data_IF_406160423079
#
_entry.id   IF_406160423079
#
_cell.length_a   1.000
_cell.length_b   1.000
_cell.length_c   1.000
_cell.angle_alpha   90.00
_cell.angle_beta   90.00
_cell.angle_gamma   90.00
#
_symmetry.space_group_name_H-M   'P 1'
#
loop_
_entity.id
_entity.type
_entity.pdbx_description
1 polymer ?
#
# COMPACT_ATOMS: atom_id res chain seq x y z
N UNK A 1 -24.04 -14.85 -11.90
CA UNK A 1 -22.90 -14.08 -11.44
C UNK A 1 -21.52 -15.01 -12.39
N UNK A 2 -21.16 -14.88 -13.04
CA UNK A 2 -19.68 -15.90 -13.82
C UNK A 2 -19.44 -16.64 -12.71
N UNK A 3 -19.08 -16.09 -11.49
CA UNK A 3 -18.02 -16.84 -10.95
C UNK A 3 -18.85 -18.55 -10.54
N UNK A 4 -20.23 -18.65 -10.35
CA UNK A 4 -20.55 -19.69 -10.08
C UNK A 4 -20.72 -20.73 -10.99
N UNK A 5 -20.51 -19.90 -12.80
CA UNK A 5 -20.26 -21.27 -13.76
C UNK A 5 -18.83 -21.62 -13.89
N UNK A 6 -17.80 -20.99 -12.98
CA UNK A 6 -16.21 -21.19 -12.96
C UNK A 6 -16.00 -22.22 -11.36
N UNK A 7 -16.90 -21.82 -10.46
CA UNK A 7 -16.90 -22.35 -9.87
C UNK A 7 -16.13 -21.65 -8.07
N UNK A 8 -15.77 -20.30 -8.75
CA UNK A 8 -14.92 -19.35 -8.13
C UNK A 8 -15.37 -18.15 -7.42
N UNK A 9 -15.16 -17.78 -6.49
CA UNK A 9 -15.32 -16.69 -5.70
C UNK A 9 -14.37 -15.10 -5.92
N UNK A 10 -15.38 -14.21 -6.66
CA UNK A 10 -14.36 -13.21 -7.46
C UNK A 10 -14.00 -12.27 -5.90
N UNK A 11 -14.30 -12.23 -4.93
CA UNK A 11 -14.33 -11.66 -3.61
C UNK A 11 -12.91 -12.20 -2.80
N UNK A 12 -12.79 -13.77 -2.75
CA UNK A 12 -11.76 -14.56 -2.48
C UNK A 12 -10.32 -14.34 -3.28
N UNK A 13 -10.94 -14.17 -4.77
CA UNK A 13 -9.72 -13.94 -5.73
C UNK A 13 -8.87 -12.27 -5.75
N UNK A 14 -9.92 -11.63 -5.57
CA UNK A 14 -9.36 -10.06 -4.82
C UNK A 14 -8.51 -9.94 -4.20
N UNK A 15 -9.13 -10.75 -2.69
CA UNK A 15 -8.32 -11.08 -1.26
C UNK A 15 -6.93 -11.28 -1.64
N UNK A 16 -7.13 -12.50 -2.24
CA UNK A 16 -5.73 -13.35 -2.71
C UNK A 16 -4.72 -12.46 -3.07
N UNK A 17 -5.12 -11.91 -4.22
CA UNK A 17 -4.13 -11.22 -5.05
C UNK A 17 -3.54 -9.89 -3.83
N UNK A 18 -4.37 -9.55 -3.55
CA UNK A 18 -4.67 -8.26 -2.43
C UNK A 18 -3.55 -8.75 -1.35
N UNK A 19 -3.79 -9.80 -0.80
CA UNK A 19 -2.93 -9.88 0.17
C UNK A 19 -1.23 -10.69 -0.80
N UNK A 20 -1.33 -10.85 -1.72
CA UNK A 20 -0.14 -11.80 -2.54
C UNK A 20 0.80 -9.94 -2.50
N UNK A 21 0.14 -9.37 -2.50
CA UNK A 21 0.71 -7.86 -3.14
C UNK A 21 1.19 -7.21 -1.40
N UNK A 22 0.40 -7.20 -0.87
CA UNK A 22 1.21 -6.24 0.54
C UNK A 22 2.21 -7.62 0.92
N UNK A 23 2.20 -8.70 0.94
CA UNK A 23 3.23 -9.53 1.26
C UNK A 23 4.39 -9.46 0.89
N UNK A 24 4.28 -8.88 -0.94
CA UNK A 24 6.15 -8.34 -1.30
C UNK A 24 5.91 -6.67 -0.74
N UNK A 25 5.45 -6.58 -0.03
CA UNK A 25 5.33 -4.82 0.22
C UNK A 25 5.46 -3.89 -0.86
N UNK A 26 4.50 -3.96 -1.06
CA UNK A 26 3.63 -3.37 -2.23
C UNK A 26 2.31 -2.79 -2.23
N UNK A 27 1.52 -1.53 -3.04
CA UNK A 27 0.44 -1.24 -2.69
C UNK A 27 -0.32 -1.06 -4.14
N UNK A 28 -1.92 -1.83 -3.85
CA UNK A 28 -2.72 -1.55 -5.43
C UNK A 28 -3.91 -0.38 -5.22
N UNK A 29 -4.37 -0.27 -6.88
CA UNK A 29 -5.61 0.25 -6.45
C UNK A 29 -6.58 -0.34 -7.15
N UNK A 30 -7.75 -0.48 -6.54
CA UNK A 30 -8.93 -1.15 -7.00
C UNK A 30 -9.60 -0.43 -8.01
N UNK A 31 -9.52 -0.93 -9.61
CA UNK A 31 -10.46 -0.23 -10.27
C UNK A 31 -11.36 -0.75 -10.64
N UNK A 32 -12.73 0.02 -10.99
CA UNK A 32 -13.87 -0.33 -11.62
C UNK A 32 -13.46 -0.56 -13.36
N UNK A 33 -14.53 -1.43 -13.60
CA UNK A 33 -14.58 -1.54 -15.71
C UNK A 33 -14.70 0.20 -16.27
N UNK A 34 -15.59 1.11 -15.53
CA UNK A 34 -15.66 2.10 -16.19
C UNK A 34 -14.53 3.01 -16.25
N UNK A 35 -13.63 2.95 -14.83
CA UNK A 35 -12.12 2.94 -14.75
C UNK A 35 -11.18 2.67 -16.05
N UNK A 36 -11.34 1.54 -16.25
CA UNK A 36 -10.05 0.64 -17.31
C UNK A 36 -10.71 1.32 -18.66
N UNK A 37 -12.22 1.41 -18.85
CA UNK A 37 -12.55 2.03 -20.21
C UNK A 37 -12.53 3.47 -20.51
N UNK A 38 -11.94 3.94 -19.34
CA UNK A 38 -11.99 5.34 -19.32
C UNK A 38 -10.17 5.70 -19.48
N UNK A 39 -9.46 4.53 -19.92
CA UNK A 39 -7.63 4.52 -19.97
C UNK A 39 -7.50 5.27 -18.51
N UNK A 40 -7.85 4.91 -17.23
CA UNK A 40 -6.76 4.81 -15.97
C UNK A 40 -5.82 4.02 -15.51
N UNK A 41 -5.39 3.02 -16.50
CA UNK A 41 -4.91 2.09 -16.62
C UNK A 41 -3.32 3.28 -16.88
N UNK A 42 -2.90 3.49 -17.40
CA UNK A 42 -2.23 4.38 -18.21
C UNK A 42 -1.78 4.98 -16.77
N UNK A 43 -2.19 5.19 -15.62
CA UNK A 43 -1.53 5.12 -14.49
C UNK A 43 -0.13 4.60 -13.42
N UNK A 44 -0.79 2.91 -14.41
CA UNK A 44 0.15 1.83 -13.76
C UNK A 44 1.05 0.87 -14.54
N UNK A 45 1.62 0.27 -13.72
CA UNK A 45 2.67 -0.88 -14.31
C UNK A 45 1.44 -1.93 -14.84
N UNK A 46 1.10 -2.55 -13.77
CA UNK A 46 0.27 -3.50 -13.91
C UNK A 46 -0.89 -3.64 -13.80
N UNK A 47 -1.58 -4.97 -14.28
CA UNK A 47 -3.21 -5.17 -14.15
C UNK A 47 -3.05 -6.69 -13.38
N UNK A 48 -3.78 -7.10 -12.10
CA UNK A 48 -4.03 -8.27 -11.37
C UNK A 48 -5.33 -8.46 -12.06
N UNK A 49 -6.08 -9.81 -12.76
CA UNK A 49 -7.31 -9.81 -12.99
C UNK A 49 -7.65 -10.99 -12.16
N UNK A 50 -8.17 -10.81 -10.50
CA UNK A 50 -9.23 -12.03 -10.23
C UNK A 50 -10.06 -12.22 -10.20
N UNK A 51 -10.34 -13.67 -10.74
CA UNK A 51 -11.56 -14.25 -11.95
C UNK A 51 -12.30 -13.69 -12.35
N UNK A 52 -11.51 -12.57 -13.15
CA UNK A 52 -12.18 -11.87 -14.12
C UNK A 52 -12.91 -12.53 -15.35
N UNK A 53 -13.23 -13.63 -15.48
CA UNK A 53 -14.30 -14.26 -16.22
C UNK A 53 -15.06 -13.46 -17.63
N UNK A 54 -15.72 -12.44 -17.00
CA UNK A 54 -16.62 -11.84 -17.60
C UNK A 54 -15.97 -10.38 -18.05
N UNK A 55 -15.83 -9.81 -19.17
CA UNK A 55 -14.94 -8.55 -19.78
C UNK A 55 -15.80 -8.20 -20.62
N UNK A 56 -16.27 -6.47 -20.73
CA UNK A 56 -16.58 -5.97 -21.43
C UNK A 56 -16.11 -5.90 -22.94
N UNK A 57 -16.37 -6.12 -24.19
CA UNK A 57 -15.53 -5.92 -25.34
C UNK A 57 -14.52 -4.53 -25.04
N UNK A 58 -14.98 -3.40 -24.67
CA UNK A 58 -14.49 -2.33 -24.57
C UNK A 58 -13.79 -2.46 -23.88
N UNK A 59 -13.67 -2.82 -22.21
CA UNK A 59 -12.17 -3.14 -21.18
C UNK A 59 -11.25 -4.38 -21.70
N UNK A 60 -11.70 -5.27 -22.96
CA UNK A 60 -10.74 -5.85 -23.43
C UNK A 60 -10.01 -5.08 -24.35
N UNK A 61 -10.47 -4.03 -25.03
CA UNK A 61 -9.72 -3.13 -25.90
C UNK A 61 -8.97 -2.53 -25.21
N UNK A 62 -9.59 -1.52 -23.68
CA UNK A 62 -8.35 -0.66 -22.54
C UNK A 62 -7.51 -1.70 -22.22
N UNK A 63 -7.55 -2.96 -21.96
CA UNK A 63 -6.32 -4.19 -21.90
C UNK A 63 -5.54 -3.90 -22.45
N UNK A 64 -6.24 -4.26 -24.41
CA UNK A 64 -5.25 -4.52 -24.87
C UNK A 64 -4.33 -3.53 -25.15
N UNK A 65 -4.20 -1.76 -25.11
CA UNK A 65 -3.84 -1.11 -25.41
C UNK A 65 -3.09 -0.61 -24.29
N UNK A 66 -3.11 -0.96 -22.96
CA UNK A 66 -2.53 -1.29 -21.85
C UNK A 66 -1.06 -1.97 -22.09
N UNK A 67 -1.37 -3.06 -22.25
CA UNK A 67 -0.22 -4.33 -22.79
C UNK A 67 0.50 -3.80 -23.84
N UNK A 68 -0.06 -2.96 -24.92
CA UNK A 68 0.65 -2.46 -26.20
C UNK A 68 1.80 -1.41 -25.68
N UNK A 69 1.19 -0.62 -24.74
CA UNK A 69 1.80 0.18 -23.65
C UNK A 69 3.16 0.30 -23.49
N UNK A 70 3.27 -0.95 -23.22
CA UNK A 70 4.36 -1.68 -22.14
C UNK A 70 3.42 -2.60 -21.00
N UNK A 71 2.81 -2.40 -20.30
CA UNK A 71 2.01 -2.73 -19.16
C UNK A 71 2.10 -4.47 -18.91
N UNK A 72 1.51 -4.87 -17.86
CA UNK A 72 1.74 -6.21 -17.78
C UNK A 72 0.60 -6.72 -17.23
N UNK A 73 -0.38 -7.11 -17.76
CA UNK A 73 -1.20 -8.67 -17.01
C UNK A 73 -1.52 -9.75 -16.97
N UNK A 74 -1.50 -9.62 -15.33
CA UNK A 74 -1.80 -11.41 -14.74
C UNK A 74 -3.33 -11.55 -14.63
N UNK A 75 -3.32 -12.46 -14.92
CA UNK A 75 -4.58 -13.59 -14.41
C UNK A 75 -4.81 -14.73 -14.13
N UNK A 76 -5.45 -14.55 -12.62
CA UNK A 76 -5.36 -16.25 -12.22
C UNK A 76 -5.97 -17.76 -13.20
N UNK A 77 -7.54 -17.28 -14.15
CA UNK A 77 -7.82 -18.41 -14.30
C UNK A 77 -8.60 -17.24 -15.59
N UNK A 78 -8.59 -18.17 -16.62
CA UNK A 78 -9.49 -17.97 -17.79
C UNK A 78 -10.06 -16.54 -18.24
N UNK A 79 -9.19 -15.58 -18.33
CA UNK A 79 -10.16 -14.28 -18.24
C UNK A 79 -10.65 -14.05 -19.84
N UNK A 80 -11.94 -12.99 -19.47
CA UNK A 80 -12.79 -13.03 -20.52
C UNK A 80 -12.96 -14.16 -21.31
N UNK A 81 -13.43 -15.16 -21.04
CA UNK A 81 -14.53 -16.08 -21.08
C UNK A 81 -15.75 -15.45 -21.47
N UNK A 82 -16.11 -14.89 -20.56
CA UNK A 82 -17.73 -14.65 -20.76
C UNK A 82 -17.57 -12.80 -21.14
N UNK A 83 -18.57 -12.29 -22.20
CA UNK A 83 -18.54 -11.28 -22.63
C UNK A 83 -19.34 -10.48 -21.02
N UNK A 84 -19.66 -9.10 -21.57
CA UNK A 84 -20.54 -8.31 -20.50
C UNK A 84 -22.18 -8.83 -20.30
N UNK A 85 -22.52 -9.87 -21.13
CA UNK A 85 -23.77 -10.57 -21.27
C UNK A 85 -23.41 -11.65 -20.60
N UNK A 86 -23.07 -12.08 -20.07
CA UNK A 86 -22.36 -13.68 -19.30
C UNK A 86 -22.40 -14.70 -20.23
N UNK A 87 -22.15 -14.30 -21.79
CA UNK A 87 -22.21 -15.24 -22.64
C UNK A 87 -21.33 -16.13 -22.99
N UNK A 88 -20.74 -16.81 -23.17
CA UNK A 88 -19.72 -17.59 -23.80
C UNK A 88 -19.25 -17.28 -25.13
N UNK A 89 -17.69 -16.50 -25.22
CA UNK A 89 -18.13 -16.24 -26.34
C UNK A 89 -16.70 -17.17 -27.10
N UNK A 90 -16.64 -17.70 -28.36
CA UNK A 90 -16.15 -18.79 -29.10
C UNK A 90 -14.68 -17.78 -29.75
N UNK A 91 -13.65 -18.22 -28.63
CA UNK A 91 -12.31 -18.04 -28.20
C UNK A 91 -12.34 -16.77 -27.23
N UNK A 92 -12.08 -16.88 -25.86
CA UNK A 92 -12.33 -15.67 -25.07
C UNK A 92 -11.80 -14.42 -25.99
N UNK A 93 -12.42 -13.41 -25.15
CA UNK A 93 -11.91 -12.10 -25.28
C UNK A 93 -10.48 -11.47 -25.19
N UNK A 94 -10.20 -12.40 -24.38
CA UNK A 94 -8.63 -12.05 -24.32
C UNK A 94 -7.23 -13.22 -24.53
N UNK A 95 -7.98 -14.07 -25.47
CA UNK A 95 -7.17 -15.58 -25.49
C UNK A 95 -5.88 -14.95 -26.00
N UNK A 96 -5.67 -14.58 -27.46
CA UNK A 96 -4.82 -14.21 -28.45
C UNK A 96 -4.03 -13.01 -27.55
N UNK A 97 -5.04 -12.53 -26.91
CA UNK A 97 -3.67 -10.93 -26.17
C UNK A 97 -2.67 -11.94 -25.58
N UNK A 98 -3.26 -13.21 -24.12
CA UNK A 98 -2.57 -13.98 -23.48
C UNK A 98 -1.83 -15.33 -24.06
N UNK A 99 -2.04 -14.90 -25.42
CA UNK A 99 -1.11 -16.08 -26.69
C UNK A 99 -1.76 -17.45 -25.80
N UNK A 100 -2.90 -17.97 -25.62
CA UNK A 100 -3.55 -19.35 -25.23
C UNK A 100 -4.85 -19.85 -26.23
N UNK A 101 -5.20 -20.76 -26.22
CA UNK A 101 -6.26 -20.99 -26.61
C UNK A 101 -6.85 -22.38 -25.96
N UNK A 102 -7.38 -21.99 -25.45
CA UNK A 102 -8.95 -22.74 -24.07
C UNK A 102 -9.74 -23.60 -25.02
N UNK A 103 -9.75 -24.83 -25.16
CA UNK A 103 -11.30 -25.34 -25.61
C UNK A 103 -12.41 -25.33 -24.68
N UNK A 104 -12.92 -24.16 -24.86
CA UNK A 104 -14.28 -24.02 -24.13
C UNK A 104 -14.67 -23.86 -22.64
N UNK A 105 -15.06 -24.47 -21.88
CA UNK A 105 -14.91 -24.03 -20.28
C UNK A 105 -14.01 -24.91 -19.83
N UNK A 106 -13.25 -24.07 -18.68
CA UNK A 106 -12.51 -25.05 -18.08
C UNK A 106 -12.56 -26.37 -17.22
N UNK A 107 -11.99 -27.61 -17.81
CA UNK A 107 -12.10 -28.47 -17.74
C UNK A 107 -11.13 -28.68 -16.48
N UNK A 108 -11.53 -29.43 -15.34
CA UNK A 108 -10.72 -29.24 -13.85
C UNK A 108 -9.37 -30.06 -14.69
N UNK A 109 -8.00 -29.93 -13.88
CA UNK A 109 -6.60 -30.06 -13.74
C UNK A 109 -6.77 -30.89 -12.71
N UNK A 110 -5.39 -31.86 -12.38
CA UNK A 110 -5.19 -32.69 -11.26
C UNK A 110 -5.07 -32.28 -10.57
N UNK A 111 -4.27 -32.66 -9.11
CA UNK A 111 -4.10 -31.91 -7.56
C UNK A 111 -2.98 -32.36 -7.56
N UNK A 112 -2.19 -32.27 -8.70
CA UNK A 112 -0.45 -32.00 -8.53
C UNK A 112 -0.22 -30.44 -8.11
N UNK A 113 0.94 -30.57 -7.71
CA UNK A 113 1.29 -29.46 -7.49
C UNK A 113 2.10 -28.49 -8.52
N UNK A 114 1.84 -26.80 -8.26
CA UNK A 114 2.76 -26.67 -9.50
C UNK A 114 4.01 -26.60 -9.82
N UNK A 115 4.98 -26.92 -10.91
CA UNK A 115 6.22 -27.00 -10.22
C UNK A 115 6.88 -25.92 -11.79
N UNK A 116 7.79 -25.50 -11.41
CA UNK A 116 8.32 -24.10 -12.03
C UNK A 116 10.03 -24.58 -12.18
N UNK A 117 10.44 -24.73 -13.21
CA UNK A 117 11.64 -25.04 -13.98
C UNK A 117 12.17 -24.01 -14.69
N UNK A 118 11.73 -22.95 -14.90
CA UNK A 118 12.68 -22.00 -15.34
C UNK A 118 12.75 -20.56 -14.97
N UNK A 119 13.57 -19.64 -16.04
CA UNK A 119 13.08 -18.12 -15.14
C UNK A 119 13.84 -17.92 -14.14
N UNK A 120 15.20 -18.90 -14.08
CA UNK A 120 15.91 -18.62 -12.77
C UNK A 120 15.55 -19.41 -11.28
N UNK A 121 13.95 -19.69 -11.77
CA UNK A 121 13.22 -20.03 -10.06
C UNK A 121 13.23 -21.78 -10.40
N UNK A 122 13.53 -22.26 -9.69
CA UNK A 122 13.43 -23.66 -9.31
C UNK A 122 12.49 -24.01 -7.96
N UNK A 123 11.47 -24.14 -8.09
CA UNK A 123 10.54 -24.50 -7.10
C UNK A 123 8.98 -25.40 -7.19
N UNK A 124 8.55 -25.61 -6.17
CA UNK A 124 6.93 -26.17 -5.79
C UNK A 124 6.14 -25.31 -5.38
N UNK A 125 4.97 -25.07 -5.73
CA UNK A 125 3.93 -24.02 -5.55
C UNK A 125 3.03 -25.10 -5.06
N UNK A 126 2.76 -25.02 -3.84
CA UNK A 126 1.55 -25.97 -2.92
C UNK A 126 -0.08 -25.86 -3.85
N UNK A 127 -0.45 -25.63 -4.64
CA UNK A 127 -1.64 -24.92 -5.71
C UNK A 127 -1.60 -26.16 -6.72
N UNK A 128 -2.29 -26.94 -7.27
CA UNK A 128 -2.76 -27.21 -8.56
C UNK A 128 -3.24 -26.52 -9.62
N UNK A 129 -2.85 -27.12 -10.58
CA UNK A 129 -3.42 -26.10 -12.17
C UNK A 129 -4.88 -25.77 -12.09
N UNK A 130 -5.59 -25.04 -12.18
CA UNK A 130 -7.41 -24.50 -12.05
C UNK A 130 -7.60 -25.15 -13.26
N UNK A 131 -7.22 -25.09 -14.79
CA UNK A 131 -7.60 -26.05 -16.16
C UNK A 131 -6.89 -26.88 -16.53
N UNK A 132 -7.09 -28.27 -17.34
CA UNK A 132 -6.16 -28.86 -17.84
C UNK A 132 -6.33 -28.53 -19.90
N UNK A 133 -7.41 -28.54 -19.87
CA UNK A 133 -7.31 -27.72 -21.60
C UNK A 133 -7.22 -26.62 -22.11
N UNK A 134 -6.06 -25.77 -21.12
CA UNK A 134 -5.67 -24.15 -21.55
C UNK A 134 -4.34 -25.03 -22.48
N UNK A 135 -3.98 -24.61 -23.76
CA UNK A 135 -2.90 -24.55 -24.40
C UNK A 135 -2.21 -23.36 -24.86
N UNK A 136 -0.68 -23.37 -24.66
CA UNK A 136 0.32 -22.19 -25.45
C UNK A 136 -0.06 -22.07 -26.66
N UNK A 137 -0.58 -20.93 -27.03
CA UNK A 137 -0.98 -20.30 -28.72
C UNK A 137 0.21 -19.33 -28.41
N UNK A 138 1.24 -19.05 -27.89
CA UNK A 138 2.30 -18.07 -28.15
C UNK A 138 2.93 -17.76 -26.77
N UNK A 139 2.15 -18.33 -25.94
CA UNK A 139 2.51 -18.54 -24.70
C UNK A 139 3.80 -19.18 -24.22
N UNK A 140 4.90 -18.86 -23.59
CA UNK A 140 5.22 -19.77 -22.73
C UNK A 140 5.43 -20.25 -20.93
N UNK A 141 5.05 -21.53 -21.22
CA UNK A 141 4.64 -22.13 -19.71
C UNK A 141 5.94 -22.33 -19.43
N UNK A 142 6.03 -21.17 -18.34
CA UNK A 142 6.96 -21.29 -16.80
C UNK A 142 6.95 -22.35 -15.98
N UNK A 143 5.39 -23.00 -15.85
CA UNK A 143 5.36 -24.11 -15.14
C UNK A 143 4.30 -25.10 -15.25
N UNK A 144 4.37 -26.33 -14.73
CA UNK A 144 3.29 -27.13 -14.62
C UNK A 144 2.95 -27.96 -14.09
N UNK A 145 1.67 -28.48 -13.69
CA UNK A 145 1.04 -29.34 -12.75
C UNK A 145 0.91 -30.68 -13.23
N UNK A 146 1.79 -31.60 -13.13
CA UNK A 146 1.13 -33.08 -13.70
C UNK A 146 1.52 -32.53 -15.37
N UNK A 147 0.54 -32.81 -16.39
CA UNK A 147 0.59 -32.40 -17.86
C UNK A 147 0.02 -31.19 -17.90
N UNK A 148 -0.77 -30.46 -16.95
CA UNK A 148 -1.49 -28.98 -17.39
C UNK A 148 -0.16 -28.21 -17.20
N UNK A 149 0.19 -26.89 -18.60
CA UNK A 149 0.34 -26.06 -18.38
C UNK A 149 -0.21 -25.09 -17.01
N UNK A 150 1.22 -24.51 -16.72
CA UNK A 150 0.62 -23.25 -15.67
C UNK A 150 1.86 -22.41 -15.62
N UNK A 151 1.36 -21.13 -15.15
CA UNK A 151 1.90 -19.89 -15.58
C UNK A 151 2.30 -19.73 -16.74
N UNK A 152 1.38 -19.40 -17.70
CA UNK A 152 1.61 -18.88 -19.32
C UNK A 152 2.16 -17.41 -19.32
N UNK A 153 3.45 -17.23 -19.68
CA UNK A 153 3.79 -15.98 -19.98
C UNK A 153 4.38 -15.92 -21.69
N UNK A 154 3.61 -14.82 -21.78
CA UNK A 154 3.42 -14.06 -23.00
C UNK A 154 4.39 -12.69 -23.28
N UNK A 155 4.70 -12.76 -24.29
CA UNK A 155 5.53 -11.17 -24.76
C UNK A 155 4.24 -10.54 -25.63
N UNK A 156 3.49 -9.73 -25.22
CA UNK A 156 2.52 -9.37 -26.67
C UNK A 156 2.79 -7.66 -26.82
N UNK A 157 2.95 -7.10 -27.62
CA UNK A 157 3.66 -6.08 -28.19
C UNK A 157 4.61 -5.43 -26.93
N UNK A 158 4.68 -4.14 -26.71
CA UNK A 158 5.75 -3.99 -25.91
C UNK A 158 5.55 -4.22 -23.59
N UNK A 159 4.67 -4.84 -23.68
CA UNK A 159 4.40 -5.51 -22.42
C UNK A 159 4.36 -6.74 -22.45
N UNK A 160 3.53 -7.16 -20.94
CA UNK A 160 3.43 -8.50 -20.71
C UNK A 160 2.12 -9.34 -20.48
N UNK A 161 1.62 -10.59 -20.75
CA UNK A 161 0.53 -11.20 -20.21
C UNK A 161 1.10 -12.21 -19.73
N UNK A 162 0.42 -12.46 -18.39
CA UNK A 162 0.82 -14.01 -17.54
C UNK A 162 -0.68 -14.79 -17.29
N UNK A 163 -1.09 -15.50 -17.33
CA UNK A 163 -2.10 -16.52 -17.28
C UNK A 163 -1.39 -17.64 -15.77
N UNK A 164 -2.04 -17.29 -14.78
CA UNK A 164 -1.22 -18.79 -13.68
C UNK A 164 -1.95 -19.84 -13.85
N UNK A 165 -3.05 -20.09 -14.31
CA UNK A 165 -3.90 -21.01 -14.30
C UNK A 165 -4.11 -21.69 -13.10
N UNK A 166 -4.44 -20.98 -12.21
CA UNK A 166 -4.58 -21.35 -10.70
C UNK A 166 -5.68 -20.14 -9.89
N UNK A 167 -6.34 -21.29 -8.87
CA UNK A 167 -6.98 -20.23 -7.93
C UNK A 167 -6.48 -19.68 -6.85
N UNK A 168 -6.40 -18.59 -7.09
CA UNK A 168 -5.18 -16.99 -6.23
C UNK A 168 -5.95 -17.12 -4.85
N UNK A 169 -7.36 -17.28 -4.75
CA UNK A 169 -8.07 -17.61 -3.63
C UNK A 169 -7.46 -18.58 -2.43
N UNK A 170 -6.66 -19.79 -3.09
CA UNK A 170 -6.06 -20.73 -2.11
C UNK A 170 -4.66 -20.10 -1.25
N UNK A 171 -4.23 -18.73 -1.96
CA UNK A 171 -3.09 -17.94 -1.35
C UNK A 171 -3.55 -17.52 0.26
N UNK A 172 -4.92 -17.34 0.70
CA UNK A 172 -5.03 -16.80 1.95
C UNK A 172 -5.10 -17.92 2.72
N UNK A 173 -5.77 -19.44 2.38
CA UNK A 173 -5.19 -20.74 3.38
C UNK A 173 -3.70 -20.69 3.67
N UNK A 174 -2.95 -20.28 2.76
CA UNK A 174 -1.35 -20.32 2.39
C UNK A 174 -0.91 -19.33 3.73
N UNK A 175 -1.48 -18.62 3.44
CA UNK A 175 -1.16 -17.33 4.63
C UNK A 175 -1.39 -17.52 5.61
N UNK A 176 -2.62 -18.05 6.51
CA UNK A 176 -2.77 -18.31 7.88
C UNK A 176 -2.32 -19.30 7.91
N UNK A 177 -2.11 -20.45 7.37
CA UNK A 177 -1.64 -21.89 7.85
C UNK A 177 -0.23 -22.57 7.37
N UNK A 178 0.07 -22.18 6.08
CA UNK A 178 0.99 -22.74 5.10
C UNK A 178 2.19 -21.96 4.59
N UNK A 179 2.94 -22.51 3.42
CA UNK A 179 4.17 -21.98 3.24
C UNK A 179 3.74 -20.81 1.76
N UNK A 180 4.34 -19.68 1.64
CA UNK A 180 3.55 -18.59 0.50
C UNK A 180 5.14 -18.25 -0.31
N UNK A 181 6.15 -18.58 0.34
CA UNK A 181 7.81 -18.25 -0.11
C UNK A 181 7.83 -18.48 -1.70
N UNK A 182 7.33 -19.40 -1.95
CA UNK A 182 7.87 -19.95 -3.88
C UNK A 182 6.40 -18.97 -4.34
N UNK A 183 5.28 -18.93 -4.05
CA UNK A 183 4.43 -18.32 -4.34
C UNK A 183 4.55 -16.37 -4.63
N UNK A 184 5.46 -16.13 -3.78
CA UNK A 184 6.14 -14.52 -3.34
C UNK A 184 7.42 -14.56 -4.35
N UNK A 185 8.03 -15.52 -4.86
CA UNK A 185 9.00 -15.46 -5.31
C UNK A 185 8.55 -15.30 -6.99
N UNK A 186 8.08 -16.06 -7.23
CA UNK A 186 7.24 -16.17 -8.53
C UNK A 186 6.78 -15.02 -9.02
N UNK A 187 5.70 -14.51 -8.09
CA UNK A 187 5.16 -12.95 -8.33
C UNK A 187 5.96 -11.84 -8.23
N UNK A 188 6.90 -12.19 -7.11
CA UNK A 188 8.06 -11.08 -7.36
C UNK A 188 8.88 -10.97 -8.92
N UNK A 189 8.89 -12.01 -9.40
CA UNK A 189 9.79 -12.15 -10.59
C UNK A 189 8.67 -11.64 -11.82
N UNK A 190 7.38 -12.06 -11.80
CA UNK A 190 6.52 -11.95 -13.12
C UNK A 190 6.24 -10.24 -12.95
N UNK A 191 6.36 -9.79 -11.15
CA UNK A 191 6.27 -7.80 -11.32
C UNK A 191 7.53 -7.64 -12.14
N UNK A 192 8.64 -8.12 -11.54
CA UNK A 192 10.49 -7.52 -12.02
C UNK A 192 10.07 -7.34 -13.50
N UNK A 193 9.05 -8.62 -14.27
CA UNK A 193 9.99 -8.09 -16.02
C UNK A 193 8.97 -6.56 -16.29
N UNK A 194 8.56 -5.64 -15.48
CA UNK A 194 8.24 -4.29 -15.37
C UNK A 194 8.53 -3.47 -15.04
N UNK A 195 9.81 -3.99 -14.14
CA UNK A 195 10.53 -3.17 -13.10
C UNK A 195 9.84 -3.08 -12.17
N UNK A 196 8.37 -3.41 -11.18
CA UNK A 196 8.09 -3.23 -9.80
C UNK A 196 8.75 -3.87 -8.91
N UNK A 197 9.22 -3.37 -7.74
CA UNK A 197 9.98 -4.02 -6.56
C UNK A 197 9.35 -2.96 -5.48
N UNK A 198 9.57 -3.64 -4.39
CA UNK A 198 9.52 -3.01 -3.06
C UNK A 198 9.96 -1.44 -2.71
N UNK A 199 10.27 -0.52 -2.43
CA UNK A 199 10.73 0.49 -2.42
C UNK A 199 11.36 0.61 -0.87
N UNK A 200 10.61 0.14 -0.04
CA UNK A 200 11.31 -0.23 1.38
C UNK A 200 10.89 -1.77 1.88
N UNK A 201 12.17 -2.53 2.14
CA UNK A 201 12.51 -3.80 2.24
C UNK A 201 12.45 -4.18 4.11
N UNK A 202 11.97 -5.24 4.35
CA UNK A 202 12.07 -5.50 6.30
C UNK A 202 12.71 -6.86 5.71
N UNK A 203 14.22 -6.81 6.51
CA UNK A 203 14.99 -7.90 6.54
C UNK A 203 15.57 -8.24 8.29
N UNK A 204 15.74 -9.34 8.25
CA UNK A 204 16.05 -9.93 9.48
C UNK A 204 17.09 -11.41 8.86
N UNK A 205 18.36 -11.66 9.74
CA UNK A 205 19.48 -12.18 9.17
C UNK A 205 19.83 -12.51 7.64
N UNK A 206 19.35 -11.21 7.05
CA UNK A 206 20.31 -11.76 5.56
C UNK A 206 18.97 -11.50 4.93
N UNK A 207 17.66 -12.71 5.39
CA UNK A 207 16.65 -12.47 3.85
C UNK A 207 15.54 -11.34 4.75
N UNK A 208 14.53 -11.36 3.37
CA UNK A 208 13.29 -10.58 3.34
C UNK A 208 11.78 -11.14 4.66
N UNK A 209 11.84 -10.69 5.25
CA UNK A 209 10.89 -10.68 6.51
C UNK A 209 9.56 -10.63 6.08
N UNK A 210 9.00 -11.73 6.07
CA UNK A 210 7.63 -12.08 5.32
C UNK A 210 6.19 -11.62 5.92
N UNK A 211 5.38 -11.54 5.66
CA UNK A 211 3.63 -11.31 6.65
C UNK A 211 4.12 -9.44 6.88
N UNK A 212 4.58 -8.79 6.30
CA UNK A 212 4.25 -7.60 7.28
C UNK A 212 4.34 -6.48 5.87
N UNK A 213 2.95 -5.64 6.13
CA UNK A 213 2.15 -4.85 5.10
C UNK A 213 2.90 -3.93 5.36
N UNK A 214 3.26 -3.05 3.82
CA UNK A 214 4.05 -1.56 4.10
C UNK A 214 3.19 -0.77 3.21
N UNK A 215 2.96 0.60 4.11
CA UNK A 215 2.05 1.27 3.73
C UNK A 215 2.78 2.38 3.49
N UNK A 216 2.99 3.32 2.26
CA UNK A 216 3.72 4.48 2.02
C UNK A 216 2.54 5.42 1.84
N UNK A 217 2.71 6.73 2.61
CA UNK A 217 2.19 7.92 2.12
C UNK A 217 3.09 8.85 1.91
N UNK A 218 2.81 9.87 1.01
CA UNK A 218 3.09 10.86 0.80
C UNK A 218 2.81 12.37 1.14
N UNK A 219 3.34 13.47 1.30
CA UNK A 219 2.45 15.07 0.96
C UNK A 219 1.90 15.29 -0.41
N UNK A 220 1.77 14.15 -0.94
CA UNK A 220 1.28 14.09 -2.64
C UNK A 220 1.63 15.50 -3.59
N UNK A 221 2.19 16.80 -3.32
CA UNK A 221 2.42 17.76 -4.46
C UNK A 221 3.76 17.38 -4.62
N UNK A 222 4.72 17.04 -3.44
CA UNK A 222 6.37 17.10 -4.10
C UNK A 222 7.03 15.63 -3.12
N UNK A 223 6.26 15.15 -2.54
CA UNK A 223 6.96 13.66 -1.92
C UNK A 223 8.17 13.68 -0.89
N UNK A 224 7.76 15.42 -0.24
CA UNK A 224 8.99 15.64 0.47
C UNK A 224 8.50 14.88 1.89
N UNK A 225 7.89 15.08 2.53
CA UNK A 225 7.38 14.74 4.05
C UNK A 225 6.65 12.90 3.58
N UNK A 226 7.46 11.88 3.77
CA UNK A 226 7.02 10.69 3.22
C UNK A 226 6.64 9.62 4.99
N UNK A 227 5.94 9.15 5.12
CA UNK A 227 5.65 8.29 5.91
C UNK A 227 5.26 6.92 5.71
N UNK A 228 6.22 5.78 6.19
CA UNK A 228 6.28 4.75 6.15
C UNK A 228 5.67 4.00 7.43
N UNK A 229 4.61 3.05 7.01
CA UNK A 229 3.97 2.57 8.05
C UNK A 229 3.87 1.15 7.80
N UNK A 230 4.42 0.03 8.67
CA UNK A 230 5.06 -1.09 9.21
C UNK A 230 3.62 -1.95 9.54
N UNK A 231 3.02 -2.68 9.18
CA UNK A 231 1.81 -3.68 10.23
C UNK A 231 2.60 -5.30 10.01
N UNK A 232 3.01 -5.75 10.81
CA UNK A 232 3.56 -7.74 10.85
C UNK A 232 1.79 -7.86 11.08
N UNK A 233 1.85 -8.92 10.26
CA UNK A 233 -0.07 -9.49 10.25
C UNK A 233 -0.16 -10.34 11.36
N UNK A 234 -0.46 -9.96 12.00
CA UNK A 234 -1.26 -11.46 13.22
C UNK A 234 -2.12 -12.57 12.79
N UNK A 235 -2.47 -12.30 11.75
CA UNK A 235 -3.47 -13.67 10.92
C UNK A 235 -2.57 -14.29 10.18
N UNK A 236 -1.32 -14.17 9.93
CA UNK A 236 -0.31 -14.90 9.01
C UNK A 236 0.17 -16.33 10.06
N UNK A 237 0.86 -17.28 9.66
CA UNK A 237 0.96 -18.65 10.37
C UNK A 237 2.20 -18.49 10.93
N UNK A 238 2.46 -18.73 12.42
CA UNK A 238 3.86 -18.30 12.92
C UNK A 238 4.33 -17.10 13.46
N UNK A 239 3.30 -15.85 12.71
CA UNK A 239 4.39 -14.64 13.27
C UNK A 239 4.40 -14.36 14.56
N UNK A 240 6.12 -13.84 14.83
CA UNK A 240 6.15 -13.25 16.48
C UNK A 240 6.88 -12.63 16.67
N UNK A 241 7.13 -11.52 17.44
CA UNK A 241 8.00 -11.00 17.60
C UNK A 241 9.43 -10.76 17.18
N UNK A 242 10.09 -10.21 15.82
CA UNK A 242 10.90 -10.03 15.46
C UNK A 242 11.85 -8.49 15.79
N UNK A 243 13.10 -8.65 15.96
CA UNK A 243 14.15 -7.88 15.85
C UNK A 243 14.59 -7.78 13.52
N UNK A 244 14.03 -6.33 13.43
CA UNK A 244 14.07 -6.48 11.84
C UNK A 244 15.50 -5.01 11.43
N UNK A 245 15.25 -5.08 10.35
CA UNK A 245 16.49 -3.81 9.71
C UNK A 245 15.33 -3.53 8.46
N UNK A 246 14.81 -2.36 8.50
CA UNK A 246 14.22 -1.90 7.29
C UNK A 246 15.09 -1.14 6.51
N UNK A 247 15.24 -1.20 5.38
CA UNK A 247 15.69 -0.89 4.45
C UNK A 247 15.04 0.51 3.55
N UNK A 248 15.30 1.26 3.27
CA UNK A 248 14.64 2.77 2.89
C UNK A 248 15.17 3.01 1.62
N UNK A 249 14.36 3.60 0.93
CA UNK A 249 15.67 3.69 -1.08
C UNK A 249 16.58 4.83 -0.81
N UNK A 250 16.63 5.66 -0.24
CA UNK A 250 17.69 6.55 0.11
C UNK A 250 17.32 7.07 1.56
N UNK A 251 18.58 7.87 2.07
CA UNK A 251 19.25 8.52 3.14
C UNK A 251 17.90 9.59 3.64
N UNK A 252 17.49 9.19 4.66
CA UNK A 252 16.15 10.84 5.08
C UNK A 252 17.07 11.08 6.64
N UNK A 253 15.87 11.98 7.48
CA UNK A 253 16.09 12.17 8.94
C UNK A 253 14.74 11.66 9.07
N UNK A 254 15.08 10.69 10.05
CA UNK A 254 14.23 9.36 10.31
C UNK A 254 13.71 9.62 11.64
N UNK A 255 12.15 9.58 12.07
CA UNK A 255 11.50 10.06 13.32
C UNK A 255 10.94 8.58 13.43
N UNK A 256 10.49 7.87 14.57
CA UNK A 256 9.19 7.41 14.87
C UNK A 256 8.01 7.87 15.74
N UNK A 257 7.23 8.07 14.87
CA UNK A 257 5.75 9.37 14.54
C UNK A 257 5.60 8.68 16.13
N UNK A 258 5.18 6.90 16.47
CA UNK A 258 4.02 6.70 17.47
C UNK A 258 5.12 6.79 18.57
N UNK A 259 6.03 6.48 18.55
CA UNK A 259 7.48 6.85 19.73
C UNK A 259 7.91 8.09 19.97
N UNK A 260 7.40 9.28 19.17
CA UNK A 260 7.74 11.01 19.43
C UNK A 260 9.20 10.93 19.22
N UNK A 261 10.11 9.82 18.89
CA UNK A 261 11.92 9.89 19.12
C UNK A 261 12.63 10.15 17.63
N UNK A 262 13.12 10.71 17.41
CA UNK A 262 14.25 10.91 16.23
C UNK A 262 15.42 10.00 16.47
N UNK A 263 15.16 8.84 15.14
CA UNK A 263 16.68 7.79 15.17
C UNK A 263 17.90 8.63 14.19
N UNK A 264 17.36 9.65 13.61
CA UNK A 264 18.58 10.40 12.79
C UNK A 264 18.46 10.55 11.56
N UNK A 265 19.90 10.80 10.82
CA UNK A 265 20.24 10.63 9.48
C UNK A 265 20.76 9.26 9.38
N UNK A 266 19.85 8.51 8.43
CA UNK A 266 20.40 6.99 8.02
C UNK A 266 19.52 6.74 6.82
N UNK A 267 19.82 5.57 5.80
CA UNK A 267 18.63 5.18 5.10
C UNK A 267 18.49 3.51 5.70
N UNK A 268 18.58 3.20 7.07
CA UNK A 268 17.98 2.09 7.48
C UNK A 268 17.22 2.28 9.10
N UNK A 269 16.65 1.18 9.34
CA UNK A 269 16.09 1.34 10.77
C UNK A 269 15.73 0.39 11.17
N UNK A 270 16.89 -0.06 12.83
CA UNK A 270 16.29 -1.14 13.18
C UNK A 270 15.33 -0.67 14.50
N UNK A 271 14.71 -1.84 14.71
CA UNK A 271 13.00 -1.93 15.32
C UNK A 271 13.20 -3.49 15.70
N UNK A 272 12.22 -3.65 17.01
CA UNK A 272 11.18 -4.87 16.73
C UNK A 272 10.26 -4.65 16.11
N UNK A 273 9.13 -5.47 15.72
CA UNK A 273 7.98 -5.54 15.03
C UNK A 273 7.38 -7.04 15.44
N UNK A 274 6.37 -6.43 16.23
CA UNK A 274 5.30 -6.77 16.90
C UNK A 274 4.05 -7.18 15.81
N UNK A 275 2.99 -8.32 16.20
CA UNK A 275 2.09 -8.55 15.37
C UNK A 275 1.05 -8.44 16.10
N UNK A 276 0.60 -7.15 15.08
CA UNK A 276 -0.57 -6.54 14.94
C UNK A 276 -0.23 -4.95 15.89
N UNK A 277 1.14 -4.77 16.30
CA UNK A 277 1.46 -3.32 16.45
C UNK A 277 2.09 -2.60 15.37
N UNK A 278 1.13 -1.76 14.27
CA UNK A 278 1.91 -0.87 13.54
C UNK A 278 2.93 -0.25 14.21
N UNK A 279 4.14 0.44 13.54
CA UNK A 279 5.04 1.51 13.29
C UNK A 279 4.73 2.20 12.17
N UNK A 280 5.15 3.60 12.56
CA UNK A 280 4.99 4.92 11.56
C UNK A 280 6.22 5.28 11.56
N UNK A 281 7.11 5.27 10.79
CA UNK A 281 7.74 6.07 10.77
C UNK A 281 7.93 7.53 10.01
N UNK A 282 8.56 8.69 9.94
CA UNK A 282 8.18 10.01 8.83
C UNK A 282 9.69 9.83 8.62
N UNK A 283 9.87 9.98 7.04
CA UNK A 283 11.12 10.43 6.87
C UNK A 283 11.22 11.71 5.91
N UNK A 284 12.24 12.62 6.31
CA UNK A 284 12.22 14.22 5.75
C UNK A 284 13.76 14.24 5.01
N UNK A 285 13.30 15.44 4.24
CA UNK A 285 15.02 15.72 3.49
C UNK A 285 15.58 16.91 4.39
N UNK A 286 15.30 17.22 5.82
CA UNK A 286 16.12 18.23 6.50
C UNK A 286 15.82 17.46 8.30
N UNK A 287 16.80 18.21 8.95
CA UNK A 287 16.47 17.91 10.29
C UNK A 287 15.07 18.88 10.99
N UNK A 288 14.63 18.83 11.42
CA UNK A 288 13.50 18.97 12.40
C UNK A 288 13.98 19.39 13.89
N UNK A 289 14.44 20.79 14.31
CA UNK A 289 15.06 20.73 15.33
C UNK A 289 14.21 20.85 16.82
N UNK A 290 13.27 21.80 16.53
CA UNK A 290 12.30 21.64 17.64
C UNK A 290 10.95 22.53 16.51
N UNK A 291 9.78 22.56 17.89
CA UNK A 291 9.15 24.06 17.28
C UNK A 291 9.01 25.11 18.17
N UNK A 292 8.34 25.95 18.96
CA UNK A 292 8.24 27.24 19.21
C UNK A 292 6.95 27.90 18.93
N UNK A 293 6.23 28.24 19.97
CA UNK A 293 4.82 28.93 20.15
C UNK A 293 5.05 30.44 20.67
N UNK A 294 4.67 31.01 20.22
CA UNK A 294 4.59 32.67 20.63
C UNK A 294 3.39 33.24 20.89
N UNK A 295 3.16 33.18 21.79
CA UNK A 295 1.72 34.21 22.12
C UNK A 295 2.13 35.33 21.97
N UNK A 296 0.86 35.65 21.12
CA UNK A 296 0.75 37.41 20.41
C UNK A 296 0.36 37.79 21.73
N UNK A 297 -0.17 38.16 22.60
CA UNK A 297 -0.58 38.56 23.79
C UNK A 297 -0.39 37.51 25.17
N UNK A 298 -0.11 38.29 26.22
CA UNK A 298 0.10 37.78 27.00
C UNK A 298 -0.96 37.33 28.09
N UNK A 299 -2.08 38.00 27.88
CA UNK A 299 -3.04 38.36 28.75
C UNK A 299 -4.40 38.53 27.35
N UNK A 300 -5.49 37.39 27.86
CA UNK A 300 -6.78 37.59 26.46
C UNK A 300 -8.02 37.62 27.59
N UNK A 301 -8.60 38.78 27.56
CA UNK A 301 -10.25 38.72 27.62
C UNK A 301 -11.00 37.62 27.07
N UNK A 302 -11.84 36.91 28.14
CA UNK A 302 -13.20 35.94 27.50
C UNK A 302 -14.09 37.13 26.40
N UNK A 303 -14.21 36.17 25.55
CA UNK A 303 -14.47 36.95 24.06
C UNK A 303 -13.50 37.85 22.91
N UNK A 304 -12.15 37.86 23.58
CA UNK A 304 -11.08 38.57 22.50
C UNK A 304 -10.26 37.53 21.76
N UNK A 305 -10.05 37.75 20.73
CA UNK A 305 -9.10 36.24 20.25
C UNK A 305 -7.60 36.52 20.97
N UNK A 306 -7.30 35.17 20.96
CA UNK A 306 -6.04 34.92 21.37
C UNK A 306 -5.11 34.49 20.17
N UNK A 307 -4.23 35.55 19.79
CA UNK A 307 -3.40 34.64 18.15
C UNK A 307 -1.95 34.06 18.94
N UNK A 308 -1.73 32.89 18.41
CA UNK A 308 -0.20 32.79 18.10
C UNK A 308 0.41 32.52 17.31
N UNK A 309 1.85 32.39 17.30
CA UNK A 309 2.68 32.12 16.24
C UNK A 309 3.58 30.97 16.40
N UNK A 310 3.05 30.18 15.76
CA UNK A 310 4.08 28.83 15.83
C UNK A 310 5.13 28.59 14.50
N UNK A 311 6.53 27.91 14.84
CA UNK A 311 7.52 28.24 14.45
C UNK A 311 8.05 26.88 14.54
N UNK A 312 8.16 26.57 13.03
CA UNK A 312 8.69 24.90 12.39
C UNK A 312 10.51 24.96 12.82
N UNK A 313 11.27 24.78 13.45
CA UNK A 313 12.63 25.23 13.15
C UNK A 313 13.35 24.09 12.50
N UNK A 314 14.02 24.11 11.58
CA UNK A 314 14.93 22.83 10.81
C UNK A 314 16.27 23.32 10.35
N UNK A 315 16.71 22.65 9.97
CA UNK A 315 18.45 22.79 9.61
C UNK A 315 18.18 23.64 7.88
N UNK A 316 16.62 23.43 7.45
CA UNK A 316 16.79 24.28 6.35
C UNK A 316 16.03 25.62 6.35
N UNK A 317 16.50 26.92 5.49
CA UNK A 317 15.41 28.19 5.88
C UNK A 317 14.32 27.96 5.22
N UNK A 318 13.94 26.99 4.14
CA UNK A 318 12.80 26.76 3.21
C UNK A 318 12.10 25.62 3.38
N UNK A 319 11.91 25.01 4.34
CA UNK A 319 11.75 23.55 4.42
C UNK A 319 10.15 22.87 3.38
N UNK A 320 10.60 22.18 2.58
CA UNK A 320 9.75 22.18 1.77
C UNK A 320 8.78 20.86 2.33
N UNK A 321 7.56 20.37 1.64
CA UNK A 321 6.42 19.69 2.20
C UNK A 321 5.54 19.79 3.14
N UNK A 322 4.55 19.14 3.52
CA UNK A 322 3.66 19.50 4.11
C UNK A 322 3.76 18.97 5.71
N UNK A 323 3.88 20.08 6.96
CA UNK A 323 3.98 19.82 8.16
C UNK A 323 2.46 19.41 8.81
N UNK A 324 3.05 18.33 9.88
CA UNK A 324 1.07 18.78 10.71
C UNK A 324 1.85 19.04 11.93
N UNK A 325 1.20 20.29 12.46
CA UNK A 325 1.30 20.22 13.69
C UNK A 325 0.11 20.48 14.85
N UNK A 326 -0.07 19.43 15.96
CA UNK A 326 -1.09 19.57 16.68
C UNK A 326 -1.32 20.55 17.75
N UNK A 327 -2.26 21.03 17.65
CA UNK A 327 -2.45 21.97 19.16
C UNK A 327 -3.81 21.81 20.13
N UNK A 328 -3.35 21.68 21.45
CA UNK A 328 -4.37 21.22 22.04
C UNK A 328 -4.04 22.15 23.15
N UNK A 329 -5.04 22.86 23.76
CA UNK A 329 -5.57 23.75 24.78
C UNK A 329 -5.51 23.40 25.92
N UNK A 330 -5.21 23.46 27.06
CA UNK A 330 -5.66 23.14 28.14
C UNK A 330 -6.00 24.10 29.17
N UNK A 331 -7.55 24.02 30.25
CA UNK A 331 -7.68 25.15 30.72
C UNK A 331 -6.85 25.26 31.86
N UNK A 332 -7.10 26.51 32.43
CA UNK A 332 -6.61 26.21 34.23
C UNK A 332 -6.65 24.96 35.12
N UNK A 333 -7.76 24.27 34.89
CA UNK A 333 -7.80 22.50 35.81
C UNK A 333 -6.75 21.70 34.86
N UNK A 334 -6.34 21.86 34.04
CA UNK A 334 -5.46 21.42 33.04
C UNK A 334 -6.52 20.50 32.08
N UNK A 335 -7.93 20.77 31.83
CA UNK A 335 -7.90 20.02 31.59
C UNK A 335 -8.17 20.32 29.31
N UNK A 336 -7.89 19.04 28.88
CA UNK A 336 -8.17 19.28 27.05
C UNK A 336 -9.36 19.94 26.56
N UNK A 337 -9.03 21.10 26.51
CA UNK A 337 -10.45 21.45 25.89
C UNK A 337 -10.37 21.21 24.38
N UNK A 338 -11.19 20.52 23.84
CA UNK A 338 -10.91 19.53 22.72
C UNK A 338 -11.72 20.37 21.58
N UNK A 339 -12.62 21.30 21.74
CA UNK A 339 -13.40 21.75 20.79
C UNK A 339 -12.46 23.12 20.06
N UNK A 340 -11.45 23.55 20.55
CA UNK A 340 -10.17 24.40 20.02
C UNK A 340 -8.87 24.10 19.91
N UNK A 341 -9.08 22.64 19.96
CA UNK A 341 -7.92 22.07 19.24
C UNK A 341 -7.19 20.86 18.56
N UNK A 342 -7.06 21.50 17.45
CA UNK A 342 -6.80 20.96 16.06
C UNK A 342 -5.30 20.44 15.58
N UNK A 343 -5.61 19.72 14.45
CA UNK A 343 -4.36 19.90 13.57
C UNK A 343 -4.45 21.19 12.35
N UNK A 344 -3.31 21.56 12.51
CA UNK A 344 -2.77 22.40 11.24
C UNK A 344 -1.79 21.80 10.41
N UNK A 345 -1.85 21.78 9.22
CA UNK A 345 -1.30 21.42 8.20
C UNK A 345 -0.47 23.00 7.24
N UNK A 346 0.50 22.64 6.97
CA UNK A 346 1.46 23.94 6.74
C UNK A 346 2.73 23.58 5.62
N UNK A 347 2.68 23.87 4.57
CA UNK A 347 4.02 23.98 3.95
C UNK A 347 5.02 25.06 4.39
N UNK A 348 4.52 26.17 5.02
CA UNK A 348 5.56 26.84 5.72
C UNK A 348 6.23 26.31 7.04
N UNK A 349 6.96 27.36 7.23
CA UNK A 349 7.83 26.74 8.66
C UNK A 349 7.13 27.76 9.76
N UNK A 350 6.32 28.36 8.89
CA UNK A 350 5.11 29.49 10.10
C UNK A 350 4.36 28.92 10.26
N UNK A 351 2.94 28.85 11.02
CA UNK A 351 1.74 28.43 10.96
C UNK A 351 1.13 29.59 12.13
N UNK A 352 0.21 29.99 11.91
CA UNK A 352 -0.78 30.86 12.44
C UNK A 352 -1.85 30.11 12.89
N UNK A 353 -2.35 30.45 14.20
CA UNK A 353 -3.41 30.02 15.01
C UNK A 353 -3.51 30.75 15.95
N UNK A 354 -4.85 30.93 16.12
CA UNK A 354 -6.22 31.75 17.20
C UNK A 354 -7.14 31.00 17.40
N UNK A 355 -7.52 31.38 18.91
CA UNK A 355 -9.15 31.12 19.23
C UNK A 355 -9.42 32.23 20.20
N UNK A 356 -10.86 32.00 20.32
CA UNK A 356 -11.48 32.72 21.18
C UNK A 356 -12.44 32.41 22.05
N UNK A 357 -11.44 32.64 23.34
CA UNK A 357 -12.63 32.40 24.98
C UNK A 357 -13.52 32.33 24.75
N UNK A 358 -14.76 31.58 24.99
CA UNK A 358 -16.00 31.37 25.00
C UNK A 358 -16.40 32.79 26.19
N UNK A 359 -17.85 33.20 26.25
CA UNK A 359 -17.78 34.50 27.90
C UNK A 359 -17.51 33.80 28.93
N UNK A 360 -18.56 31.99 29.49
CA UNK A 360 -18.34 31.14 30.20
C UNK A 360 -17.09 30.37 30.41
N UNK A 361 -16.05 30.36 29.25
CA UNK A 361 -14.70 29.67 29.72
C UNK A 361 -14.09 30.28 30.99
N UNK A 362 -13.57 29.29 31.99
CA UNK A 362 -12.56 29.52 33.22
C UNK A 362 -12.11 30.95 32.75
N UNK A 363 -11.08 31.96 33.69
CA UNK A 363 -10.31 32.70 34.08
C UNK A 363 -9.00 31.88 34.52
N UNK A 364 -7.99 32.00 34.32
CA UNK A 364 -6.82 31.89 34.66
C UNK A 364 -5.73 31.45 33.95
N UNK A 365 -4.65 30.56 33.97
CA UNK A 365 -3.25 30.49 33.34
C UNK A 365 -3.72 29.30 32.35
N UNK A 366 -4.05 29.69 31.12
CA UNK A 366 -4.11 27.98 29.88
C UNK A 366 -3.11 27.84 29.85
N UNK A 367 -2.82 27.11 29.32
CA UNK A 367 -1.39 26.25 27.96
C UNK A 367 -1.97 25.90 26.87
N UNK A 368 -1.43 26.30 25.87
CA UNK A 368 -0.98 25.66 24.37
C UNK A 368 -0.09 24.67 24.19
N UNK A 369 -0.19 23.26 24.11
CA UNK A 369 0.76 22.45 23.27
C UNK A 369 0.34 22.46 22.14
N UNK A 370 2.01 22.31 21.75
CA UNK A 370 1.85 22.27 20.01
C UNK A 370 2.65 21.37 20.07
N UNK A 371 2.25 20.10 19.12
CA UNK A 371 3.38 19.37 18.54
C UNK A 371 3.02 18.75 17.40
N UNK A 372 4.76 18.83 16.95
CA UNK A 372 4.98 18.65 15.28
C UNK A 372 5.15 16.98 15.39
N UNK A 373 3.71 16.48 14.82
CA UNK A 373 3.51 15.25 14.31
C UNK A 373 4.44 14.36 14.03
N UNK A 374 5.18 14.74 12.94
CA UNK A 374 6.32 13.52 12.59
C UNK A 374 7.27 13.56 13.27
N UNK A 375 7.39 14.24 14.53
CA UNK A 375 9.01 14.59 15.22
C UNK A 375 8.61 13.73 16.26
N UNK A 376 7.47 14.24 17.04
CA UNK A 376 7.28 14.15 18.48
C UNK A 376 7.51 15.44 19.25
N UNK A 377 8.05 16.18 18.79
CA UNK A 377 8.97 17.63 19.84
C UNK A 377 7.20 18.46 19.98
N UNK A 378 7.34 18.69 21.34
CA UNK A 378 6.21 19.17 21.84
C UNK A 378 6.89 20.61 22.81
N UNK A 379 6.07 21.56 22.57
CA UNK A 379 6.50 22.41 23.23
C UNK A 379 4.84 23.22 23.82
N UNK A 380 4.71 24.00 24.73
CA UNK A 380 3.91 24.28 25.80
C UNK A 380 4.18 25.69 25.91
N UNK A 381 3.09 27.00 25.09
CA UNK A 381 3.16 28.21 26.07
C UNK A 381 1.97 28.28 27.04
N UNK A 382 2.42 29.17 27.82
CA UNK A 382 1.20 29.35 29.32
C UNK A 382 0.80 30.91 28.50
N UNK A 383 -0.56 31.07 29.12
CA UNK A 383 -1.33 32.76 28.78
C UNK A 383 -1.87 32.79 29.52
N UNK A 384 -2.70 33.83 29.97
CA UNK A 384 -3.80 34.47 31.39
C UNK A 384 -5.01 34.54 30.44
N UNK A 385 -6.16 34.34 30.60
CA UNK A 385 -7.63 34.69 30.23
C UNK A 385 -7.94 35.26 31.29
N UNK A 386 -8.60 36.44 31.17
CA UNK A 386 -8.89 37.19 32.38
C UNK A 386 -10.33 37.38 31.46
N UNK A 387 -11.44 38.03 33.23
CA UNK A 387 -12.76 38.86 32.92
C UNK A 387 -12.11 39.98 31.82
N UNK A 388 -13.68 40.33 31.38
CA UNK A 388 -13.57 41.66 30.10
C UNK A 388 -13.74 42.68 30.39
#
# INVERSE_FOLDING_TARGET
HAGTLTGRSHSRAQLGFARLVEDLGLQFDMLSYEQIEQGQLGKYKALLMPASTAVSPAEAEAIREFVESGGLVIADTAPGILDDHCRLVESGLLDGLFGVAPSGLPEKAGEEPIRIDTGGLQAELPMPAFASNIEPAGARPWAVAGTAPAVLVHRAGRGWTVVLNTAIERYESLHAGGDTRAIRQLAARLLDLVGIRPRVRITADGDDVDACEVVRFTDGENDKVRYVSIMRDHRAAGVEPQDVTILLPESAWLYDVRAGKALGHAETIQTELLPGDPKIFALLPYEVKTVTVEPGVSKVAVGATAPFDITIETGEDRPAGLHCVRVELLNPAGHLVKHYSRNLLSRKAKVSFSFTPALNDPTGTWQLGATHIATGHTVTARFDVEER
#
